data_IF_469978335887
#
_entry.id   IF_469978335887
#
_cell.length_a   1.000
_cell.length_b   1.000
_cell.length_c   1.000
_cell.angle_alpha   90.00
_cell.angle_beta   90.00
_cell.angle_gamma   90.00
#
_symmetry.space_group_name_H-M   'P 1'
#
loop_
_entity.id
_entity.type
_entity.pdbx_description
1 polymer ?
#
# COMPACT_ATOMS: atom_id res chain seq x y z
N UNK A 1 7.80 -10.65 -30.14
CA UNK A 1 8.12 -9.32 -30.34
C UNK A 1 6.92 -8.69 -28.56
N UNK A 2 5.82 -9.51 -28.53
CA UNK A 2 5.41 -8.75 -27.17
C UNK A 2 5.70 -8.92 -26.13
N UNK A 3 7.12 -9.52 -25.28
CA UNK A 3 7.73 -9.43 -24.71
C UNK A 3 8.71 -8.50 -24.19
N UNK A 4 9.17 -7.81 -25.13
CA UNK A 4 10.19 -6.84 -24.96
C UNK A 4 9.50 -5.80 -24.72
N UNK A 5 8.08 -5.37 -25.02
CA UNK A 5 7.09 -4.36 -24.44
C UNK A 5 6.92 -4.26 -23.11
N UNK A 6 6.19 -5.46 -23.01
CA UNK A 6 5.94 -5.94 -21.41
C UNK A 6 7.33 -5.51 -20.20
N UNK A 7 8.19 -6.07 -20.63
CA UNK A 7 9.32 -5.81 -19.68
C UNK A 7 9.51 -3.94 -19.53
N UNK A 8 9.36 -3.34 -20.73
CA UNK A 8 9.77 -1.72 -21.06
C UNK A 8 8.72 -1.24 -19.68
N UNK A 9 7.56 -1.64 -20.40
CA UNK A 9 6.32 -0.81 -19.33
C UNK A 9 6.71 -1.45 -17.75
N UNK A 10 6.85 -2.28 -17.60
CA UNK A 10 7.38 -3.16 -16.14
C UNK A 10 8.28 -2.35 -15.28
N UNK A 11 9.57 -2.18 -16.24
CA UNK A 11 10.64 -0.81 -15.66
C UNK A 11 9.92 0.42 -15.98
N UNK A 12 9.62 0.92 -16.71
CA UNK A 12 8.39 2.52 -16.13
C UNK A 12 8.05 2.94 -14.96
N UNK A 13 6.97 1.61 -15.18
CA UNK A 13 6.10 1.37 -13.29
C UNK A 13 6.83 1.54 -12.22
N UNK A 14 8.49 0.56 -12.19
CA UNK A 14 9.25 0.54 -11.50
C UNK A 14 9.88 2.14 -11.12
N UNK A 15 10.15 2.52 -11.93
CA UNK A 15 10.98 4.08 -11.89
C UNK A 15 9.81 4.75 -11.83
N UNK A 16 8.85 5.06 -12.13
CA UNK A 16 7.60 5.87 -11.30
C UNK A 16 7.72 5.92 -10.14
N UNK A 17 7.46 4.33 -9.28
CA UNK A 17 7.10 3.85 -8.40
C UNK A 17 8.24 4.27 -7.15
N UNK A 18 9.85 4.06 -8.04
CA UNK A 18 10.79 4.80 -6.88
C UNK A 18 10.57 6.28 -6.37
N UNK A 19 10.06 7.02 -7.46
CA UNK A 19 9.80 8.41 -7.24
C UNK A 19 8.83 8.75 -6.41
N UNK A 20 8.16 8.00 -6.06
CA UNK A 20 7.55 8.02 -5.02
C UNK A 20 5.85 8.14 -5.43
N UNK A 21 5.15 8.09 -6.92
CA UNK A 21 3.96 8.08 -7.55
C UNK A 21 3.23 6.70 -6.97
N UNK A 22 2.13 7.56 -6.93
CA UNK A 22 1.01 6.54 -6.46
C UNK A 22 0.34 5.95 -7.67
N UNK A 23 -0.20 4.77 -7.49
CA UNK A 23 -0.91 4.17 -8.67
C UNK A 23 -1.85 4.37 -9.65
N UNK A 24 -2.28 5.59 -9.32
CA UNK A 24 -3.00 6.69 -10.03
C UNK A 24 -2.52 7.79 -10.92
N UNK A 25 -1.45 8.26 -9.82
CA UNK A 25 -0.44 8.86 -10.89
C UNK A 25 0.45 8.27 -11.99
N UNK A 26 0.61 7.01 -11.53
CA UNK A 26 1.29 6.62 -13.02
C UNK A 26 0.33 6.34 -13.69
N UNK A 27 -0.91 6.12 -13.43
CA UNK A 27 -2.00 5.80 -14.79
C UNK A 27 -2.03 6.73 -15.63
N UNK A 28 -2.28 7.98 -14.67
CA UNK A 28 -2.59 9.32 -15.40
C UNK A 28 -1.08 9.72 -16.13
N UNK A 29 0.38 8.88 -15.44
CA UNK A 29 1.73 9.64 -16.61
C UNK A 29 1.38 8.50 -17.90
N UNK A 30 0.82 7.31 -17.57
CA UNK A 30 0.92 6.76 -18.93
C UNK A 30 -0.06 6.78 -20.24
N UNK A 31 -1.14 7.52 -18.99
CA UNK A 31 -2.02 7.92 -20.10
C UNK A 31 -1.75 9.56 -21.32
N UNK A 32 -1.19 10.42 -20.23
CA UNK A 32 -0.66 11.12 -20.55
C UNK A 32 0.62 11.41 -21.49
N UNK A 33 1.64 10.53 -21.22
CA UNK A 33 2.49 10.79 -21.94
C UNK A 33 2.85 9.48 -22.82
N UNK A 34 2.41 8.41 -23.27
CA UNK A 34 2.44 7.35 -23.99
C UNK A 34 0.83 7.29 -24.70
N UNK A 35 -0.52 7.84 -24.28
CA UNK A 35 -1.52 8.03 -24.85
C UNK A 35 -2.44 6.27 -24.57
N UNK A 36 -1.61 5.54 -23.48
CA UNK A 36 -1.92 4.17 -23.24
C UNK A 36 -2.57 4.22 -21.96
N UNK A 37 -3.83 3.53 -21.97
CA UNK A 37 -4.86 3.13 -21.06
C UNK A 37 -4.15 2.09 -20.26
N UNK A 38 -3.53 1.61 -18.85
CA UNK A 38 -3.04 1.05 -18.41
C UNK A 38 -4.02 0.54 -16.85
N UNK A 39 -4.78 -0.60 -16.72
CA UNK A 39 -5.25 -0.74 -14.99
C UNK A 39 -4.41 -0.31 -13.87
N UNK A 40 -5.23 0.08 -12.92
CA UNK A 40 -4.51 0.33 -11.41
C UNK A 40 -4.35 -1.27 -11.10
N UNK A 41 -4.83 -1.97 -11.33
CA UNK A 41 -4.59 -3.68 -11.34
C UNK A 41 -3.76 -4.08 -11.50
N UNK A 42 -3.38 -3.70 -12.70
CA UNK A 42 -1.76 -4.23 -13.55
C UNK A 42 -0.65 -3.29 -13.27
N UNK A 43 -0.76 -2.48 -12.53
CA UNK A 43 -0.05 -1.66 -12.06
C UNK A 43 0.56 -1.87 -10.32
N UNK A 44 -0.45 -2.49 -9.31
CA UNK A 44 -0.52 -3.19 -8.58
C UNK A 44 0.06 -4.56 -8.99
N UNK A 45 -0.36 -5.28 -9.67
CA UNK A 45 0.24 -6.54 -9.85
C UNK A 45 1.83 -6.41 -10.17
N UNK A 46 2.37 -5.38 -10.81
CA UNK A 46 3.61 -5.26 -11.27
C UNK A 46 4.81 -5.07 -10.04
N UNK A 47 3.56 -4.12 -9.19
CA UNK A 47 4.75 -3.89 -8.18
C UNK A 47 4.82 -4.30 -7.07
N UNK A 48 3.51 -5.77 -6.87
CA UNK A 48 4.15 -6.77 -6.20
C UNK A 48 5.20 -7.77 -6.57
N UNK A 49 4.85 -8.02 -8.01
CA UNK A 49 5.95 -8.95 -8.74
C UNK A 49 7.29 -8.37 -8.50
N UNK A 50 7.66 -6.92 -8.46
CA UNK A 50 9.11 -6.11 -8.30
C UNK A 50 9.34 -6.01 -6.79
N UNK A 51 8.40 -6.54 -5.84
CA UNK A 51 8.94 -6.32 -4.57
C UNK A 51 8.35 -4.59 -3.87
N UNK A 52 7.68 -4.07 -4.78
CA UNK A 52 7.36 -2.10 -4.82
C UNK A 52 6.12 -2.60 -4.60
N UNK A 53 5.68 -3.13 -3.45
CA UNK A 53 4.45 -2.70 -2.61
C UNK A 53 4.79 -1.91 -1.35
N UNK A 54 4.24 -0.50 -1.59
CA UNK A 54 4.29 0.03 -0.39
C UNK A 54 3.93 0.11 0.82
N UNK A 55 4.95 -1.17 1.48
CA UNK A 55 4.88 -1.57 2.84
C UNK A 55 5.00 -0.21 3.81
N UNK A 56 3.77 0.11 4.19
CA UNK A 56 3.65 1.19 4.95
C UNK A 56 4.29 0.76 6.58
N UNK A 57 5.75 1.15 7.01
CA UNK A 57 6.29 0.96 7.73
C UNK A 57 5.23 0.41 9.04
N UNK A 58 5.67 -0.27 9.57
CA UNK A 58 4.87 -1.06 10.92
C UNK A 58 5.26 0.01 12.17
N UNK A 59 3.97 0.59 12.43
CA UNK A 59 4.14 1.23 13.56
C UNK A 59 4.81 1.05 14.88
N UNK A 60 5.70 1.75 15.45
CA UNK A 60 6.33 1.38 16.55
C UNK A 60 5.76 0.15 17.53
N UNK A 61 6.37 -0.61 18.24
CA UNK A 61 5.79 -1.72 19.19
C UNK A 61 5.29 -0.91 20.24
N UNK A 62 6.02 0.05 20.60
CA UNK A 62 5.33 0.76 22.18
C UNK A 62 4.21 1.37 21.82
N UNK A 63 3.86 2.26 20.57
CA UNK A 63 3.14 2.87 19.98
C UNK A 63 1.67 1.79 20.03
N UNK A 64 1.88 0.96 19.18
CA UNK A 64 0.78 -0.33 18.83
C UNK A 64 0.25 -1.13 20.79
N UNK A 65 1.57 -1.46 21.63
CA UNK A 65 0.87 -2.19 22.45
C UNK A 65 0.70 -0.61 23.95
N UNK A 66 0.58 0.48 23.64
CA UNK A 66 -0.03 1.52 24.48
C UNK A 66 -1.50 2.07 23.90
N UNK A 67 -1.51 1.88 22.74
CA UNK A 67 -2.86 1.99 21.92
C UNK A 67 -3.48 0.64 22.20
N UNK A 68 -3.78 -0.60 22.34
CA UNK A 68 -4.07 -1.54 23.23
C UNK A 68 -4.58 -1.66 24.30
N UNK A 69 -3.24 -1.07 25.32
CA UNK A 69 -3.85 -0.86 26.41
C UNK A 69 -4.55 0.04 26.77
N UNK A 70 -5.01 1.31 26.08
CA UNK A 70 -6.06 2.05 26.10
C UNK A 70 -7.14 1.89 25.62
N UNK A 71 -7.34 1.09 24.51
CA UNK A 71 -8.78 0.08 24.10
C UNK A 71 -9.15 -0.68 25.42
N UNK A 72 -8.15 -1.55 25.72
CA UNK A 72 -8.43 -2.78 26.81
C UNK A 72 -9.05 -2.13 27.90
N UNK A 73 -8.69 -0.48 28.54
CA UNK A 73 -8.99 -0.15 29.35
C UNK A 73 -10.71 0.64 29.40
N UNK A 74 -10.68 0.73 28.23
CA UNK A 74 -12.34 1.32 27.53
C UNK A 74 -12.91 0.04 27.38
N UNK A 75 -13.78 0.56 25.91
CA UNK A 75 -14.62 -0.36 25.47
C UNK A 75 -14.31 -1.41 24.27
N UNK A 76 -12.41 -1.13 24.40
CA UNK A 76 -12.20 -2.47 23.46
C UNK A 76 -11.99 -3.83 23.84
N UNK A 77 -12.45 -4.31 25.52
CA UNK A 77 -12.31 -5.15 26.17
C UNK A 77 -13.03 -6.50 26.02
N UNK A 78 -14.33 -5.95 24.72
CA UNK A 78 -15.10 -7.08 24.55
C UNK A 78 -14.47 -7.38 22.49
N UNK A 79 -13.93 -6.52 22.44
CA UNK A 79 -13.00 -6.86 20.44
C UNK A 79 -12.08 -7.97 20.56
N UNK A 80 -12.67 -8.97 19.67
CA UNK A 80 -11.75 -9.67 18.84
C UNK A 80 -10.31 -8.86 18.49
N UNK A 81 -9.28 -9.61 17.84
CA UNK A 81 -8.27 -9.27 17.27
C UNK A 81 -7.99 -8.82 16.34
N UNK A 82 -9.08 -8.92 15.28
CA UNK A 82 -9.52 -8.57 14.08
C UNK A 82 -10.24 -7.35 14.24
N UNK A 83 -11.15 -7.09 15.02
CA UNK A 83 -11.89 -5.68 15.47
C UNK A 83 -11.37 -4.52 16.12
N UNK A 84 -9.98 -5.15 17.19
CA UNK A 84 -8.81 -4.16 17.47
C UNK A 84 -7.67 -3.96 16.22
N UNK A 85 -7.35 -4.60 15.47
CA UNK A 85 -6.35 -4.41 14.82
C UNK A 85 -7.22 -3.11 13.83
N UNK A 86 -8.48 -3.16 13.98
CA UNK A 86 -9.12 -2.34 12.63
C UNK A 86 -9.21 -1.00 13.59
N UNK A 87 -9.42 -1.03 14.71
CA UNK A 87 -9.60 0.28 15.00
C UNK A 87 -8.08 0.88 15.86
N UNK A 88 -7.06 -0.01 15.88
CA UNK A 88 -5.77 0.88 15.81
C UNK A 88 -5.36 1.27 14.36
N UNK A 89 -5.86 0.35 13.36
CA UNK A 89 -5.45 2.05 12.08
C UNK A 89 -6.88 2.49 11.84
N UNK A 90 -7.84 2.39 12.14
CA UNK A 90 -8.61 3.72 11.78
C UNK A 90 -9.00 4.68 12.93
N UNK A 91 -8.84 4.67 14.35
CA UNK A 91 -8.65 5.49 15.25
C UNK A 91 -7.40 6.03 15.56
N UNK A 92 -6.69 5.29 15.79
CA UNK A 92 -5.18 5.33 16.13
C UNK A 92 -4.08 6.30 15.03
N UNK A 93 -4.71 5.32 14.05
CA UNK A 93 -3.61 5.94 12.66
C UNK A 93 -2.78 4.86 12.55
N UNK A 94 -2.79 3.84 13.41
CA UNK A 94 -1.23 2.19 13.50
C UNK A 94 -1.59 1.55 12.23
N UNK A 95 -0.39 1.56 12.13
CA UNK A 95 -0.15 0.22 10.92
C UNK A 95 0.69 -1.24 11.81
N UNK A 96 -0.62 -1.93 11.79
CA UNK A 96 -0.38 -3.07 12.75
C UNK A 96 -0.67 -4.18 11.70
N UNK A 97 0.61 -5.09 11.85
CA UNK A 97 0.32 -6.22 10.72
C UNK A 97 0.43 -7.69 11.13
#
# INVERSE_FOLDING_TARGET
MQNSYLSVRNDLIKQYTSIGATSKEVQSLFELKYGRKISVRQIQRVKKQKGLSTMKEESSLELIIQAIKEELKAHGKLLGYRAMQKRLQLTYGLVVR
#
